data_IF_575073008689
#
_entry.id   IF_575073008689
#
_cell.length_a   1.000
_cell.length_b   1.000
_cell.length_c   1.000
_cell.angle_alpha   90.00
_cell.angle_beta   90.00
_cell.angle_gamma   90.00
#
_symmetry.space_group_name_H-M   'P 1'
#
loop_
_entity.id
_entity.type
_entity.pdbx_description
1 polymer ?
#
# COMPACT_ATOMS: atom_id res chain seq x y z
N UNK A 1 11.21 25.54 3.54
CA UNK A 1 10.20 25.18 4.44
C UNK A 1 9.80 23.87 3.87
N UNK A 2 9.78 23.06 5.21
CA UNK A 2 9.04 21.54 4.93
C UNK A 2 8.03 21.42 5.83
N UNK A 3 7.18 20.18 5.75
CA UNK A 3 6.24 19.59 6.88
C UNK A 3 6.57 18.47 6.86
N UNK A 4 6.67 17.82 8.04
CA UNK A 4 7.06 16.32 8.41
C UNK A 4 5.47 15.50 8.20
N UNK A 5 5.39 14.12 7.79
CA UNK A 5 4.66 13.52 8.29
C UNK A 5 4.41 12.44 9.38
N UNK A 6 4.40 13.11 10.08
CA UNK A 6 4.81 12.14 12.21
C UNK A 6 3.99 10.80 12.05
N UNK A 7 2.89 10.60 11.25
CA UNK A 7 2.06 9.33 10.91
C UNK A 7 2.68 8.57 9.88
N UNK A 8 3.70 8.54 9.10
CA UNK A 8 4.68 8.15 7.86
C UNK A 8 6.02 7.67 9.26
N UNK A 9 7.06 8.95 8.82
CA UNK A 9 8.52 8.52 9.33
C UNK A 9 8.90 8.57 10.83
N UNK A 10 7.48 8.83 11.57
CA UNK A 10 8.02 9.34 13.06
C UNK A 10 6.45 8.27 13.88
N UNK A 11 6.24 7.32 13.65
CA UNK A 11 5.32 6.25 14.07
C UNK A 11 4.34 6.19 14.65
N UNK A 12 3.33 7.72 14.32
CA UNK A 12 2.07 7.65 14.68
C UNK A 12 1.37 6.48 13.81
N UNK A 13 0.60 5.97 14.56
CA UNK A 13 -0.02 5.09 13.67
C UNK A 13 -1.46 5.06 12.84
N UNK A 14 -1.16 4.68 11.42
CA UNK A 14 -1.76 5.56 10.31
C UNK A 14 -3.76 5.11 10.85
N UNK A 15 -4.17 4.53 11.46
CA UNK A 15 -5.47 4.53 12.10
C UNK A 15 -6.51 4.41 11.28
N UNK A 16 -6.53 3.82 10.03
CA UNK A 16 -7.31 3.60 8.93
C UNK A 16 -7.54 5.24 8.14
N UNK A 17 -6.71 6.16 7.86
CA UNK A 17 -6.48 7.41 7.51
C UNK A 17 -6.81 8.24 8.41
N UNK A 18 -6.05 8.19 9.62
CA UNK A 18 -6.12 9.32 10.57
C UNK A 18 -5.56 9.12 12.02
N UNK A 19 -5.57 9.24 13.21
CA UNK A 19 -4.86 10.41 13.24
C UNK A 19 -3.34 10.61 12.12
N UNK A 20 -2.93 12.59 12.02
CA UNK A 20 -1.95 12.54 11.45
C UNK A 20 -1.37 13.85 11.79
N UNK A 21 -0.18 14.31 12.29
CA UNK A 21 0.17 15.26 12.62
C UNK A 21 1.66 15.78 11.66
N UNK A 22 1.61 16.85 10.84
CA UNK A 22 1.75 17.89 9.93
C UNK A 22 3.02 19.08 10.74
N UNK A 23 3.93 18.86 11.47
CA UNK A 23 4.78 20.50 12.25
C UNK A 23 5.26 20.76 10.48
N UNK A 24 5.64 22.04 10.66
CA UNK A 24 6.41 22.43 9.57
C UNK A 24 7.82 23.29 9.87
N UNK A 25 8.71 22.58 9.57
CA UNK A 25 10.11 23.16 9.69
C UNK A 25 9.94 24.49 9.07
N UNK A 26 10.66 25.49 9.85
CA UNK A 26 11.03 26.81 9.04
C UNK A 26 12.42 27.08 9.23
N UNK A 27 13.47 28.28 8.25
CA UNK A 27 14.00 28.62 8.55
C UNK A 27 13.93 29.56 9.40
N UNK A 28 15.06 30.50 9.65
CA UNK A 28 15.06 31.33 10.88
C UNK A 28 14.09 32.71 10.69
N UNK A 29 14.57 33.31 9.26
CA UNK A 29 13.75 34.24 8.41
C UNK A 29 12.47 33.80 8.46
N UNK A 30 12.10 32.67 8.67
CA UNK A 30 10.31 32.12 8.27
C UNK A 30 9.70 32.32 9.71
N UNK A 31 10.45 32.49 10.65
CA UNK A 31 10.12 32.34 12.32
C UNK A 31 8.89 33.13 12.58
N UNK A 32 9.10 34.85 12.45
CA UNK A 32 8.19 35.69 12.48
C UNK A 32 6.58 35.41 11.63
N UNK A 33 6.63 34.46 10.42
CA UNK A 33 5.20 34.09 10.07
C UNK A 33 4.91 32.94 10.18
N UNK A 34 5.60 31.88 11.29
CA UNK A 34 4.66 30.96 11.40
C UNK A 34 3.10 31.34 12.56
N UNK A 35 2.24 30.18 12.09
CA UNK A 35 0.54 30.35 12.53
C UNK A 35 0.98 30.47 14.17
N UNK A 36 0.24 31.62 14.49
CA UNK A 36 -0.27 31.79 16.17
C UNK A 36 -1.57 31.34 16.21
N UNK A 37 -2.31 31.54 17.46
CA UNK A 37 -3.20 30.74 18.67
C UNK A 37 -3.44 31.74 19.35
N UNK A 38 -5.04 32.32 19.27
CA UNK A 38 -5.41 33.52 20.43
C UNK A 38 -5.26 32.25 22.09
N UNK A 39 -5.76 31.30 21.95
CA UNK A 39 -5.70 30.58 23.35
C UNK A 39 -4.29 30.22 24.03
N UNK A 40 -3.52 30.09 22.51
CA UNK A 40 -2.13 29.22 23.26
C UNK A 40 -0.90 30.15 23.36
N UNK A 41 -0.90 31.74 23.24
CA UNK A 41 -0.21 32.72 23.59
C UNK A 41 0.56 33.22 22.89
N UNK A 42 0.47 32.79 21.57
CA UNK A 42 1.36 33.02 20.30
C UNK A 42 0.63 33.84 19.64
N UNK A 43 0.47 34.98 19.35
CA UNK A 43 0.52 35.97 18.60
C UNK A 43 1.49 36.10 17.22
N UNK A 44 0.32 35.78 16.00
CA UNK A 44 1.00 36.05 14.98
C UNK A 44 0.05 36.59 13.62
N UNK A 45 0.89 37.25 12.59
CA UNK A 45 -0.01 38.13 11.45
C UNK A 45 -0.68 37.05 10.75
N UNK A 46 -0.57 35.65 10.92
CA UNK A 46 -0.82 34.66 9.68
C UNK A 46 -2.55 33.98 10.91
N UNK A 47 -2.34 33.80 11.75
CA UNK A 47 -2.92 33.41 12.65
C UNK A 47 -3.20 32.32 12.82
N UNK A 48 -4.62 31.28 12.72
CA UNK A 48 -4.48 29.76 13.29
C UNK A 48 -5.06 29.23 12.22
N UNK A 49 -4.16 28.11 12.60
CA UNK A 49 -4.17 27.18 11.44
C UNK A 49 -5.07 26.10 11.87
N UNK A 50 -4.87 25.76 12.85
CA UNK A 50 -6.04 24.64 13.81
C UNK A 50 -6.84 24.97 14.64
N UNK A 51 -7.51 24.38 15.08
CA UNK A 51 -8.43 24.17 16.11
C UNK A 51 -7.53 24.74 17.45
N UNK A 52 -6.87 24.32 18.12
CA UNK A 52 -5.89 23.51 18.74
C UNK A 52 -4.86 24.23 18.63
N UNK A 53 -3.69 25.18 19.62
CA UNK A 53 -2.72 25.77 19.32
C UNK A 53 -1.42 24.44 18.73
N UNK A 54 -1.53 23.10 19.30
CA UNK A 54 -0.77 22.20 19.16
C UNK A 54 -1.40 21.35 18.13
N UNK A 55 -2.52 21.51 17.85
CA UNK A 55 -3.59 20.43 16.91
C UNK A 55 -3.61 18.90 18.04
N UNK A 56 -3.29 17.93 17.41
CA UNK A 56 -3.15 16.56 18.37
C UNK A 56 -2.51 16.60 19.32
N UNK A 57 -1.91 17.53 20.31
CA UNK A 57 -0.99 17.38 20.96
C UNK A 57 -0.92 15.57 21.53
N UNK A 58 -2.10 15.28 22.22
CA UNK A 58 -2.17 13.93 22.61
C UNK A 58 -1.52 12.69 21.85
N UNK A 59 -0.91 12.53 20.37
CA UNK A 59 -0.45 11.76 20.05
C UNK A 59 1.52 12.42 20.11
N UNK A 60 1.27 13.64 20.23
CA UNK A 60 3.19 13.48 19.49
C UNK A 60 3.91 12.99 20.77
N UNK A 61 3.86 11.93 21.66
CA UNK A 61 4.66 11.45 22.29
C UNK A 61 4.80 10.39 21.74
N UNK A 62 4.10 9.87 20.79
CA UNK A 62 4.66 8.61 19.98
C UNK A 62 5.84 9.21 19.16
N UNK A 63 5.97 9.63 18.55
CA UNK A 63 7.17 10.32 17.82
C UNK A 63 8.57 10.93 18.86
N UNK A 64 7.98 11.46 19.54
CA UNK A 64 9.36 11.70 20.61
C UNK A 64 9.82 10.80 21.15
N UNK A 65 9.43 9.63 21.43
CA UNK A 65 9.62 8.77 22.66
C UNK A 65 10.54 7.12 21.04
N UNK A 66 9.95 7.47 19.68
CA UNK A 66 10.93 6.70 18.60
C UNK A 66 12.14 7.86 18.66
N UNK A 67 12.63 8.73 18.18
CA UNK A 67 13.78 9.54 18.22
C UNK A 67 14.32 9.19 19.41
N UNK A 68 13.40 9.40 20.70
CA UNK A 68 14.46 9.27 21.74
C UNK A 68 15.04 7.66 22.24
N UNK A 69 14.28 6.58 21.87
CA UNK A 69 14.59 5.21 21.90
C UNK A 69 15.92 4.94 20.78
N UNK A 70 15.28 5.47 19.58
CA UNK A 70 16.77 4.94 18.56
C UNK A 70 17.92 6.04 18.68
N UNK A 71 18.03 6.80 19.14
CA UNK A 71 18.68 8.01 18.93
C UNK A 71 19.47 8.30 17.63
N UNK A 72 20.19 8.94 17.45
CA UNK A 72 20.80 9.58 16.64
C UNK A 72 21.53 8.03 15.09
N UNK A 73 21.84 6.88 15.87
CA UNK A 73 22.85 6.20 15.19
C UNK A 73 21.56 5.19 15.06
N UNK A 74 20.36 4.95 15.96
CA UNK A 74 19.30 4.18 15.34
C UNK A 74 18.50 5.09 14.05
N UNK A 75 18.14 6.22 14.07
CA UNK A 75 17.27 7.24 12.97
C UNK A 75 18.26 6.54 11.96
N UNK A 76 19.49 6.37 11.68
CA UNK A 76 20.58 6.50 10.51
C UNK A 76 20.62 5.31 10.09
N UNK A 77 20.47 4.21 11.14
CA UNK A 77 20.41 2.61 10.66
C UNK A 77 18.63 2.69 9.94
N UNK A 78 18.18 3.05 10.61
CA UNK A 78 16.44 3.19 9.84
C UNK A 78 16.41 3.09 8.87
N UNK A 79 17.32 4.49 8.42
CA UNK A 79 17.02 5.38 7.39
C UNK A 79 17.90 4.26 6.12
N UNK A 80 18.46 3.82 6.91
CA UNK A 80 19.76 2.67 5.20
C UNK A 80 19.13 1.72 5.31
N UNK A 81 18.67 0.92 6.43
CA UNK A 81 17.91 0.18 6.23
C UNK A 81 16.32 0.28 4.95
N UNK A 82 15.29 1.03 5.75
CA UNK A 82 14.65 1.66 4.53
C UNK A 82 14.77 1.47 2.82
N UNK A 83 16.37 2.12 2.68
CA UNK A 83 16.57 2.19 1.26
C UNK A 83 17.08 0.90 0.86
N UNK A 84 17.66 0.17 1.51
CA UNK A 84 17.79 -1.35 1.51
C UNK A 84 17.26 -1.94 1.16
N UNK A 85 16.01 -2.41 2.11
CA UNK A 85 14.52 -2.98 1.25
C UNK A 85 14.07 -2.67 0.11
N UNK A 86 14.07 -1.60 0.19
CA UNK A 86 13.47 -0.96 -1.38
C UNK A 86 14.23 -1.72 -2.25
N UNK A 87 15.35 -1.33 -2.54
CA UNK A 87 16.49 -2.04 -3.66
C UNK A 87 16.64 -3.21 -3.77
N UNK A 88 16.34 -3.82 -2.17
CA UNK A 88 15.85 -5.47 -2.71
C UNK A 88 14.83 -5.61 -3.46
N UNK A 89 13.85 -5.61 -2.98
CA UNK A 89 12.41 -5.73 -3.74
C UNK A 89 12.95 -5.30 -5.34
N UNK A 90 13.07 -4.40 -5.30
CA UNK A 90 13.42 -3.79 -7.15
C UNK A 90 14.37 -4.78 -7.49
N UNK A 91 15.56 -5.33 -7.53
CA UNK A 91 16.49 -5.78 -8.13
C UNK A 91 15.83 -7.16 -7.93
N UNK A 92 15.31 -8.05 -7.19
CA UNK A 92 14.53 -9.27 -6.83
C UNK A 92 13.18 -9.04 -8.17
N UNK A 93 12.40 -8.13 -8.30
CA UNK A 93 11.60 -8.36 -8.86
C UNK A 93 12.32 -7.63 -10.58
N UNK A 94 12.89 -7.05 -10.91
CA UNK A 94 13.52 -6.62 -11.96
C UNK A 94 13.37 -7.33 -13.29
N UNK A 95 13.30 -8.77 -13.33
CA UNK A 95 13.11 -9.70 -13.99
C UNK A 95 11.78 -9.90 -14.40
N UNK A 96 10.99 -9.76 -13.68
CA UNK A 96 8.88 -9.62 -14.07
C UNK A 96 8.85 -8.67 -14.05
N UNK A 97 8.87 -7.81 -13.39
CA UNK A 97 8.30 -5.86 -13.48
C UNK A 97 9.75 -4.91 -13.42
N UNK A 98 9.69 -4.46 -14.52
CA UNK A 98 10.70 -3.23 -14.85
C UNK A 98 10.57 -2.42 -13.74
N UNK A 99 11.60 -1.20 -13.01
CA UNK A 99 11.99 -0.59 -11.89
C UNK A 99 11.49 0.57 -13.02
N UNK A 100 10.55 1.43 -12.54
CA UNK A 100 9.90 2.42 -13.98
C UNK A 100 11.42 3.62 -13.57
N UNK A 101 11.78 3.97 -12.74
CA UNK A 101 12.20 5.60 -12.25
C UNK A 101 13.83 4.78 -10.70
N UNK A 102 14.67 5.08 -11.72
CA UNK A 102 16.20 4.62 -11.07
C UNK A 102 17.35 5.68 -10.74
N UNK A 103 18.03 6.03 -10.05
CA UNK A 103 19.23 6.88 -10.04
C UNK A 103 20.16 6.51 -11.50
N UNK A 104 21.05 6.60 -11.77
CA UNK A 104 22.22 6.51 -12.87
C UNK A 104 22.56 5.64 -12.28
N UNK A 105 22.66 4.77 -11.30
CA UNK A 105 23.39 3.69 -10.54
C UNK A 105 22.54 2.81 -10.69
N UNK A 106 21.63 2.96 -10.96
CA UNK A 106 20.06 1.93 -11.09
C UNK A 106 19.78 1.18 -9.85
N UNK A 107 19.87 2.53 -8.36
CA UNK A 107 19.41 2.38 -7.21
C UNK A 107 18.23 3.22 -7.11
N UNK A 108 16.92 2.72 -6.21
CA UNK A 108 15.74 3.48 -6.02
C UNK A 108 16.99 4.19 -4.68
N UNK A 109 15.09 5.22 -4.00
CA UNK A 109 15.61 5.61 -2.08
C UNK A 109 15.05 4.15 -1.89
N UNK A 110 14.02 4.88 -0.63
CA UNK A 110 12.88 4.04 0.20
C UNK A 110 12.10 3.04 -0.42
N UNK A 111 11.86 3.64 -1.67
CA UNK A 111 9.90 3.09 -2.67
C UNK A 111 10.82 2.67 -3.71
N UNK A 112 9.86 2.16 -4.21
CA UNK A 112 10.43 1.53 -6.24
C UNK A 112 8.81 1.56 -6.83
N UNK A 113 8.88 2.15 -8.15
CA UNK A 113 7.44 2.15 -8.98
C UNK A 113 8.18 1.01 -9.61
N UNK A 114 6.83 -0.15 -9.68
CA UNK A 114 6.69 -1.47 -10.80
C UNK A 114 6.15 -1.04 -11.83
N UNK A 115 6.79 -1.09 -12.51
CA UNK A 115 6.01 -0.77 -14.06
C UNK A 115 5.40 -2.09 -14.93
N UNK A 116 3.82 -2.05 -14.95
CA UNK A 116 3.03 -2.94 -15.61
C UNK A 116 2.46 -2.45 -16.41
N UNK A 117 2.72 -1.69 -17.12
CA UNK A 117 1.81 -0.83 -18.06
C UNK A 117 1.80 -1.64 -19.27
N UNK A 118 3.07 -2.36 -19.52
CA UNK A 118 2.40 -3.73 -20.84
C UNK A 118 1.81 -4.59 -20.58
N UNK A 119 1.11 -4.73 -19.32
CA UNK A 119 1.10 -6.26 -19.38
C UNK A 119 -0.83 -5.99 -19.95
N UNK A 120 -1.35 -4.78 -19.75
CA UNK A 120 -2.66 -4.44 -20.82
C UNK A 120 -2.38 -4.87 -21.73
N UNK A 121 -1.33 -4.78 -22.86
CA UNK A 121 -1.60 -5.12 -24.24
C UNK A 121 -1.07 -6.88 -24.42
N UNK A 122 -0.50 -7.20 -23.52
CA UNK A 122 -0.24 -8.52 -23.85
C UNK A 122 -1.00 -9.42 -23.28
N UNK A 123 -1.35 -9.48 -22.50
CA UNK A 123 -2.66 -10.22 -21.43
C UNK A 123 -3.73 -9.93 -20.70
N UNK A 124 -4.05 -8.61 -21.44
CA UNK A 124 -5.01 -7.78 -20.59
C UNK A 124 -5.13 -7.70 -19.13
N UNK A 125 -4.48 -7.69 -18.28
CA UNK A 125 -4.26 -7.65 -16.95
C UNK A 125 -3.78 -5.64 -17.00
N UNK A 126 -4.15 -5.30 -15.42
CA UNK A 126 -3.93 -3.82 -15.21
C UNK A 126 -3.00 -4.34 -14.09
N UNK A 127 -2.55 -3.06 -13.41
CA UNK A 127 -2.08 -2.85 -12.48
C UNK A 127 -3.49 -3.16 -10.80
N UNK A 128 -4.49 -2.86 -11.64
CA UNK A 128 -5.74 -2.93 -10.52
C UNK A 128 -5.95 -4.73 -10.18
N UNK A 129 -5.85 -5.54 -10.90
CA UNK A 129 -5.97 -6.75 -11.19
C UNK A 129 -5.02 -7.49 -10.40
N UNK A 130 -3.79 -7.17 -10.30
CA UNK A 130 -2.97 -7.32 -9.90
C UNK A 130 -2.79 -6.79 -8.08
N UNK A 131 -3.19 -5.74 -7.87
CA UNK A 131 -3.54 -5.73 -6.43
C UNK A 131 -5.08 -6.47 -5.78
N UNK A 132 -5.43 -6.13 -6.47
CA UNK A 132 -6.89 -7.47 -6.33
C UNK A 132 -5.74 -9.04 -5.72
N UNK A 133 -5.34 -9.84 -6.45
CA UNK A 133 -4.63 -10.77 -6.68
C UNK A 133 -3.81 -11.10 -5.76
N UNK A 134 -2.80 -9.91 -5.05
CA UNK A 134 -1.98 -9.78 -3.76
C UNK A 134 -3.35 -10.06 -2.67
N UNK A 135 -4.27 -9.60 -2.54
CA UNK A 135 -4.99 -10.02 -1.21
C UNK A 135 -4.82 -11.45 -1.01
N UNK A 136 -5.53 -11.92 -2.13
CA UNK A 136 -5.25 -13.76 -2.18
C UNK A 136 -3.64 -14.85 -1.61
N UNK A 137 -2.92 -13.64 -2.12
CA UNK A 137 -1.35 -14.00 -1.71
C UNK A 137 -1.24 -13.35 -0.12
N UNK A 138 -2.42 -12.88 0.82
CA UNK A 138 -2.19 -12.50 2.11
C UNK A 138 -1.72 -11.17 2.17
N UNK A 139 -1.50 -10.26 0.94
CA UNK A 139 -0.90 -8.58 1.29
C UNK A 139 -2.00 -8.11 1.03
N UNK A 140 -1.80 -6.77 1.91
CA UNK A 140 -2.76 -5.67 1.08
C UNK A 140 -2.03 -4.86 -0.19
N UNK A 141 -2.08 -4.51 -0.84
CA UNK A 141 -1.81 -4.05 -2.29
C UNK A 141 -1.02 -2.77 -2.21
N UNK A 142 0.34 -2.49 -2.85
CA UNK A 142 0.95 -1.65 -2.52
C UNK A 142 0.50 -0.41 -3.42
N UNK A 143 0.73 0.83 -3.43
CA UNK A 143 0.09 2.47 -3.49
C UNK A 143 0.14 1.87 -5.26
N UNK A 144 -1.24 2.25 -5.75
CA UNK A 144 -1.88 1.89 -6.85
C UNK A 144 -1.87 2.90 -7.70
N UNK A 145 -1.97 3.29 -8.97
CA UNK A 145 -1.47 3.75 -10.41
C UNK A 145 -1.35 5.24 -10.07
N UNK A 146 -0.84 5.54 -8.48
CA UNK A 146 0.01 6.90 -8.37
C UNK A 146 1.76 6.56 -8.18
N UNK A 147 2.95 7.52 -8.38
CA UNK A 147 2.19 8.84 -9.28
C UNK A 147 1.73 8.76 -10.85
N UNK A 148 2.30 7.28 -11.37
CA UNK A 148 2.16 6.92 -13.15
C UNK A 148 0.89 6.12 -13.01
N UNK A 149 -0.44 6.17 -13.54
CA UNK A 149 -1.00 5.67 -13.85
C UNK A 149 -0.91 3.98 -14.41
N UNK A 150 -1.36 2.96 -13.79
CA UNK A 150 -1.34 1.78 -13.81
C UNK A 150 0.10 0.74 -13.61
N UNK A 151 0.42 1.79 -12.56
CA UNK A 151 2.06 1.23 -11.94
C UNK A 151 1.71 0.58 -10.44
N UNK A 152 2.72 -0.05 -9.66
CA UNK A 152 2.39 0.00 -8.07
C UNK A 152 3.72 0.64 -7.57
N UNK A 153 3.16 0.98 -6.79
CA UNK A 153 4.94 1.87 -5.99
C UNK A 153 4.79 1.12 -4.39
N UNK A 154 5.89 0.69 -4.22
CA UNK A 154 6.44 -0.28 -3.25
C UNK A 154 7.27 0.30 -2.36
N UNK A 155 7.12 0.35 -0.93
CA UNK A 155 7.68 1.17 0.17
C UNK A 155 8.09 0.25 1.70
N UNK A 156 8.62 -1.33 1.72
CA UNK A 156 8.52 -2.11 2.56
C UNK A 156 9.12 -1.30 4.26
N UNK A 157 9.54 -0.13 4.18
CA UNK A 157 10.02 0.30 5.18
C UNK A 157 11.21 -0.18 6.16
N UNK A 158 11.84 0.10 6.96
CA UNK A 158 13.12 -0.44 7.63
C UNK A 158 12.44 -1.66 9.00
N UNK A 159 11.25 -1.62 8.88
CA UNK A 159 10.32 -2.43 10.08
C UNK A 159 10.12 -3.71 9.21
N UNK A 160 9.88 -3.86 8.41
CA UNK A 160 9.63 -5.34 8.18
C UNK A 160 10.95 -6.29 7.71
N UNK A 161 10.84 -7.48 8.27
CA UNK A 161 12.01 -8.68 8.04
C UNK A 161 12.09 -9.25 6.57
N UNK A 162 13.09 -9.86 6.48
CA UNK A 162 13.55 -10.13 5.24
C UNK A 162 12.72 -11.43 4.75
N UNK A 163 12.12 -12.38 5.63
CA UNK A 163 11.37 -13.14 5.38
C UNK A 163 9.95 -12.57 5.00
N UNK A 164 9.35 -11.50 5.42
CA UNK A 164 8.30 -11.05 4.37
C UNK A 164 8.92 -10.52 3.44
N UNK A 165 9.73 -9.92 3.00
CA UNK A 165 9.84 -9.02 1.82
C UNK A 165 10.37 -10.04 1.00
N UNK A 166 10.50 -11.33 1.37
CA UNK A 166 10.80 -13.04 0.17
C UNK A 166 9.23 -13.28 0.13
N UNK A 167 8.38 -12.91 1.32
CA UNK A 167 7.11 -13.41 0.26
C UNK A 167 6.82 -12.34 -0.20
N UNK A 168 6.16 -11.29 -0.43
CA UNK A 168 5.92 -10.55 -0.83
C UNK A 168 6.61 -10.72 -2.46
N UNK A 169 7.67 -10.84 -2.36
CA UNK A 169 8.88 -10.77 -4.03
C UNK A 169 7.94 -12.07 -4.51
N UNK A 170 7.53 -13.36 -3.52
CA UNK A 170 7.89 -14.62 -4.19
C UNK A 170 6.29 -15.09 -4.63
N UNK A 171 5.29 -13.78 -3.99
CA UNK A 171 3.55 -13.86 -4.67
C UNK A 171 3.87 -12.95 -5.68
N UNK A 172 4.45 -11.94 -5.74
CA UNK A 172 4.77 -11.09 -6.71
C UNK A 172 5.33 -12.14 -8.60
N UNK A 173 6.10 -12.35 -7.82
CA UNK A 173 6.65 -13.19 -8.93
C UNK A 173 5.57 -14.50 -9.81
N UNK A 174 4.69 -15.23 -8.92
CA UNK A 174 3.71 -15.98 -8.66
C UNK A 174 2.86 -15.39 -9.51
N UNK A 175 2.67 -14.58 -9.22
CA UNK A 175 1.52 -13.49 -10.21
C UNK A 175 2.09 -13.25 -11.49
N UNK A 176 3.32 -12.98 -11.57
CA UNK A 176 3.57 -13.06 -13.12
C UNK A 176 4.14 -13.86 -13.77
N UNK A 177 3.84 -14.95 -13.07
CA UNK A 177 3.75 -16.40 -13.61
C UNK A 177 2.18 -16.95 -14.27
N UNK A 178 1.56 -16.52 -13.06
CA UNK A 178 0.00 -16.38 -13.68
C UNK A 178 -0.34 -15.69 -14.76
N UNK A 179 0.62 -14.32 -15.13
CA UNK A 179 0.22 -13.61 -16.14
C UNK A 179 0.63 -14.08 -17.95
N UNK A 180 1.13 -15.13 -16.80
CA UNK A 180 2.56 -15.64 -18.63
C UNK A 180 1.34 -16.52 -19.26
N UNK A 181 0.89 -17.26 -18.21
CA UNK A 181 -0.43 -18.32 -18.78
C UNK A 181 -1.57 -17.55 -19.56
N UNK A 182 -1.47 -16.56 -19.19
CA UNK A 182 -3.01 -15.64 -20.08
C UNK A 182 -2.13 -15.32 -21.42
N UNK A 183 -0.66 -15.04 -20.97
CA UNK A 183 -0.01 -14.29 -22.35
C UNK A 183 0.50 -15.82 -23.42
N UNK A 184 0.16 -16.91 -22.42
CA UNK A 184 0.64 -18.00 -23.73
C UNK A 184 -0.44 -18.47 -24.42
N UNK A 185 -2.15 -17.79 -23.72
CA UNK A 185 -3.04 -18.86 -24.01
C UNK A 185 -3.45 -19.59 -23.02
N UNK A 186 -2.86 -20.15 -22.10
CA UNK A 186 -3.41 -20.89 -21.33
C UNK A 186 -4.58 -21.42 -20.31
N UNK A 187 -4.59 -19.85 -20.10
CA UNK A 187 -5.62 -19.31 -19.46
C UNK A 187 -6.63 -18.12 -20.19
N UNK A 188 -7.75 -18.29 -19.81
CA UNK A 188 -8.59 -17.28 -20.87
C UNK A 188 -8.34 -15.65 -20.39
N UNK A 189 -8.48 -15.16 -21.42
CA UNK A 189 -8.01 -13.58 -20.96
C UNK A 189 -9.49 -13.08 -19.73
N UNK A 190 -10.47 -13.67 -19.93
CA UNK A 190 -11.43 -13.17 -19.54
C UNK A 190 -11.92 -13.83 -17.96
N UNK A 191 -11.51 -15.29 -17.86
CA UNK A 191 -11.38 -15.88 -16.65
C UNK A 191 -10.04 -16.59 -16.39
N UNK A 192 -9.62 -16.22 -15.70
CA UNK A 192 -8.38 -16.72 -14.84
C UNK A 192 -8.19 -15.47 -13.07
N UNK A 193 -7.12 -16.22 -12.83
CA UNK A 193 -7.32 -15.71 -11.08
C UNK A 193 -6.96 -14.52 -10.85
N UNK A 194 -6.52 -13.53 -11.80
CA UNK A 194 -6.59 -11.86 -11.99
C UNK A 194 -7.61 -11.38 -11.86
N UNK A 195 -8.18 -12.09 -13.15
CA UNK A 195 -9.48 -11.27 -13.41
C UNK A 195 -10.92 -11.48 -12.29
N UNK A 196 -10.74 -12.84 -11.62
CA UNK A 196 -11.61 -12.93 -10.65
C UNK A 196 -11.74 -12.94 -9.10
N UNK A 197 -10.25 -12.36 -9.00
CA UNK A 197 -9.44 -11.58 -7.41
C UNK A 197 -10.38 -10.75 -6.94
N UNK A 198 -10.67 -10.54 -6.00
CA UNK A 198 -10.16 -11.17 -4.55
C UNK A 198 -11.49 -12.58 -4.85
N UNK A 199 -10.74 -13.50 -4.25
CA UNK A 199 -11.51 -14.79 -3.86
C UNK A 199 -11.71 -14.89 -2.31
N UNK A 200 -13.14 -15.22 -2.25
CA UNK A 200 -13.79 -14.99 -0.58
C UNK A 200 -13.81 -16.75 -0.37
N UNK A 201 -14.23 -16.84 1.20
CA UNK A 201 -13.38 -18.19 1.60
C UNK A 201 -15.54 -18.64 1.11
N UNK A 202 -16.43 -17.92 1.07
CA UNK A 202 -17.80 -18.71 0.26
C UNK A 202 -17.35 -19.06 -1.33
N UNK A 203 -16.83 -18.11 -2.08
CA UNK A 203 -16.58 -18.57 -3.53
C UNK A 203 -15.83 -19.81 -3.66
N UNK A 204 -14.61 -19.96 -3.20
CA UNK A 204 -13.91 -20.70 -3.26
C UNK A 204 -14.52 -22.03 -2.14
N UNK A 205 -15.30 -22.22 -1.43
CA UNK A 205 -16.25 -23.31 -0.84
C UNK A 205 -17.38 -23.99 -1.76
N UNK A 206 -17.66 -23.15 -3.02
CA UNK A 206 -18.90 -23.58 -3.50
C UNK A 206 -18.72 -25.13 -4.06
N UNK A 207 -20.03 -25.46 -4.15
CA UNK A 207 -19.70 -27.12 -4.50
C UNK A 207 -19.18 -27.03 -6.45
N UNK A 208 -20.01 -26.03 -7.25
CA UNK A 208 -19.64 -25.80 -8.26
C UNK A 208 -18.07 -25.52 -8.80
N UNK A 209 -17.31 -25.50 -9.55
CA UNK A 209 -16.52 -24.25 -9.63
C UNK A 209 -16.08 -24.52 -11.27
N UNK A 210 -16.59 -23.73 -11.97
CA UNK A 210 -16.68 -23.38 -13.43
C UNK A 210 -15.69 -22.48 -13.53
N UNK A 211 -14.48 -22.39 -13.40
CA UNK A 211 -12.94 -22.24 -13.52
C UNK A 211 -12.21 -23.03 -14.06
N UNK A 212 -11.43 -22.26 -15.11
CA UNK A 212 -10.00 -23.14 -15.99
C UNK A 212 -8.46 -23.21 -14.95
N UNK A 213 -8.89 -22.71 -14.15
CA UNK A 213 -8.31 -23.25 -12.57
C UNK A 213 -8.18 -23.67 -11.39
N UNK A 214 -7.60 -24.58 -10.68
CA UNK A 214 -8.24 -25.34 -9.78
C UNK A 214 -8.41 -24.01 -8.08
N UNK A 215 -9.25 -24.54 -7.48
CA UNK A 215 -9.42 -23.83 -6.23
C UNK A 215 -8.30 -23.69 -5.33
N UNK A 216 -7.01 -24.35 -5.51
CA UNK A 216 -5.84 -24.16 -5.00
C UNK A 216 -5.26 -23.08 -5.12
N UNK A 217 -5.51 -22.48 -6.50
CA UNK A 217 -4.41 -21.56 -7.14
C UNK A 217 -5.77 -19.92 -6.76
N UNK A 218 -6.54 -20.22 -6.99
CA UNK A 218 -7.54 -19.39 -6.63
C UNK A 218 -7.59 -18.92 -4.67
N UNK A 219 -7.26 -19.87 -4.00
CA UNK A 219 -6.72 -19.39 -2.50
C UNK A 219 -5.29 -19.21 -2.58
N UNK A 220 -4.62 -19.01 -3.14
CA UNK A 220 -2.95 -19.22 -3.10
C UNK A 220 -2.32 -19.90 -2.18
N UNK A 221 -3.28 -21.22 -2.05
CA UNK A 221 -2.88 -22.09 -1.28
C UNK A 221 -1.03 -22.56 -1.25
N UNK A 222 -0.68 -22.93 -2.36
CA UNK A 222 0.19 -23.31 -2.45
C UNK A 222 1.67 -22.41 -1.79
N UNK A 223 2.16 -23.02 -1.17
CA UNK A 223 3.47 -22.44 0.03
C UNK A 223 2.89 -21.51 0.96
N UNK A 224 1.51 -20.87 1.25
CA UNK A 224 0.70 -20.71 2.36
C UNK A 224 0.72 -21.67 3.42
N UNK A 225 1.36 -21.13 5.04
CA UNK A 225 0.98 -22.17 5.72
C UNK A 225 -0.63 -21.92 5.96
N UNK A 226 -1.31 -22.99 6.37
CA UNK A 226 -2.64 -23.26 6.55
C UNK A 226 -3.50 -22.57 7.86
N UNK A 227 -2.58 -22.47 8.13
CA UNK A 227 -2.67 -21.22 9.66
C UNK A 227 -3.32 -20.35 9.75
N UNK A 228 -2.84 -19.69 8.55
CA UNK A 228 -2.42 -18.39 8.40
C UNK A 228 -2.77 -17.25 7.51
N UNK A 229 -4.28 -17.97 6.75
CA UNK A 229 -5.00 -17.60 5.73
C UNK A 229 -5.95 -16.64 6.16
N UNK A 230 -5.60 -15.35 5.64
CA UNK A 230 -6.54 -14.30 5.36
C UNK A 230 -7.44 -14.12 4.27
N UNK A 231 -9.05 -14.20 4.87
CA UNK A 231 -9.98 -14.60 3.73
C UNK A 231 -10.35 -13.01 3.37
N UNK A 232 -10.28 -12.65 2.31
CA UNK A 232 -11.13 -11.57 1.32
C UNK A 232 -12.46 -11.63 1.65
N UNK A 233 -12.84 -10.68 2.42
CA UNK A 233 -14.75 -10.66 3.14
C UNK A 233 -15.95 -10.47 1.91
N UNK A 234 -15.19 -9.71 1.06
CA UNK A 234 -16.17 -9.75 -0.31
C UNK A 234 -15.22 -9.85 -1.65
N UNK A 235 -15.81 -10.41 -2.72
CA UNK A 235 -15.14 -10.20 -3.69
C UNK A 235 -14.99 -8.87 -4.31
N UNK A 236 -14.62 -8.81 -5.97
CA UNK A 236 -14.42 -7.17 -6.30
C UNK A 236 -15.15 -6.25 -6.34
N UNK A 237 -15.30 -5.00 -5.59
CA UNK A 237 -15.91 -3.96 -5.60
C UNK A 237 -16.50 -3.57 -7.10
N UNK A 238 -17.32 -3.04 -7.24
CA UNK A 238 -17.73 -2.52 -8.59
C UNK A 238 -18.34 -0.82 -8.30
N UNK A 239 -16.82 -0.32 -7.93
CA UNK A 239 -16.68 1.55 -7.94
C UNK A 239 -17.67 2.13 -9.21
N UNK A 240 -18.05 1.85 -10.40
CA UNK A 240 -19.34 2.89 -10.77
C UNK A 240 -20.10 2.41 -10.44
N UNK A 241 -20.50 1.29 -9.83
CA UNK A 241 -21.94 1.64 -9.54
C UNK A 241 -22.35 2.04 -8.46
N UNK A 242 -21.55 2.10 -7.21
CA UNK A 242 -21.56 2.99 -5.92
C UNK A 242 -21.48 4.45 -6.36
N UNK A 243 -20.94 4.73 -7.39
CA UNK A 243 -21.01 6.15 -7.50
C UNK A 243 -22.22 6.70 -8.36
N UNK A 244 -22.98 5.51 -8.95
CA UNK A 244 -24.13 6.27 -9.32
C UNK A 244 -24.96 5.77 -9.16
N UNK A 245 -25.29 5.04 -7.78
CA UNK A 245 -26.41 4.99 -6.63
C UNK A 245 -25.84 4.98 -5.76
N UNK A 246 -25.83 6.91 -5.22
CA UNK A 246 -24.93 6.67 -4.14
C UNK A 246 -25.20 6.87 -2.56
N UNK A 247 -25.51 5.69 -2.19
CA UNK A 247 -25.52 6.07 -0.56
C UNK A 247 -24.34 5.78 0.54
N UNK A 248 -24.50 6.93 1.21
CA UNK A 248 -23.68 7.19 2.57
C UNK A 248 -24.23 6.96 3.47
N UNK A 249 -25.23 6.16 4.26
CA UNK A 249 -25.58 5.99 5.29
C UNK A 249 -26.11 4.18 5.44
N UNK A 250 -26.08 3.96 6.15
CA UNK A 250 -26.47 2.63 6.82
C UNK A 250 -27.63 1.86 6.26
N UNK A 251 -28.12 0.99 4.81
CA UNK A 251 -29.21 0.74 4.35
C UNK A 251 -30.20 0.43 5.76
N UNK A 252 -31.81 0.32 5.23
CA UNK A 252 -32.27 -0.60 6.26
C UNK A 252 -32.05 -2.15 6.37
N UNK A 253 -32.41 -2.51 7.38
CA UNK A 253 -32.13 -4.15 8.01
C UNK A 253 -32.94 -4.77 6.89
N UNK A 254 -34.42 -4.18 6.72
CA UNK A 254 -35.00 -4.95 5.86
C UNK A 254 -34.50 -5.39 4.62
N UNK A 255 -33.74 -4.37 3.95
CA UNK A 255 -33.18 -4.41 2.41
C UNK A 255 -31.72 -5.20 2.31
N UNK A 256 -31.85 -5.73 3.73
CA UNK A 256 -30.39 -6.42 3.36
C UNK A 256 -30.39 -8.00 3.15
N UNK A 257 -32.22 -8.02 3.30
CA UNK A 257 -32.52 -9.74 3.44
C UNK A 257 -32.83 -10.57 1.71
#
# INVERSE_FOLDING_TARGET
MSHLNLHKTFCIPHGGGGPGVGPVCVVEDLVPFLPGHATGGIQSGVGAVSAAPLGNAAVLPISWMYIRMMGADGLKHATEAAILSANYISKRLAGHYPTLYASANGHVAHECILDLRCLKETSGVMAEDVAKRLMDYGFHAPTLSFPVANTLMVEPTESETREELDRFIAAMIAIRDEIRQIESGAWPQGDNPLKNAPHTAASVLKTDWPHPYPREVAAAARGASVNTKYWPSVGRVDNVYGDRNLFCSCVPVEDLA
#
